data_IF_019126758332
#
_entry.id   IF_019126758332
#
_cell.length_a   1.000
_cell.length_b   1.000
_cell.length_c   1.000
_cell.angle_alpha   90.00
_cell.angle_beta   90.00
_cell.angle_gamma   90.00
#
_symmetry.space_group_name_H-M   'P 1'
#
loop_
_entity.id
_entity.type
_entity.pdbx_description
1 polymer ?
#
# COMPACT_ATOMS: atom_id res chain seq x y z
N UNK A 1 24.63 5.68 0.69
CA UNK A 1 24.15 6.93 1.71
C UNK A 1 23.38 7.88 0.96
N UNK A 2 24.04 8.78 -0.35
CA UNK A 2 23.82 10.00 -0.32
C UNK A 2 22.43 10.20 -1.48
N UNK A 3 21.54 9.18 -1.97
CA UNK A 3 20.37 9.15 -2.35
C UNK A 3 19.34 9.62 -1.26
N UNK A 4 19.31 8.20 -0.26
CA UNK A 4 18.72 8.81 1.23
C UNK A 4 18.60 9.31 1.78
N UNK A 5 19.83 10.29 2.22
CA UNK A 5 19.93 11.58 2.91
C UNK A 5 19.33 12.78 2.00
N UNK A 6 19.10 12.75 0.90
CA UNK A 6 18.46 13.69 0.15
C UNK A 6 16.99 13.31 -0.71
N UNK A 7 16.69 12.60 -0.22
CA UNK A 7 15.23 12.45 -0.18
C UNK A 7 14.52 11.67 0.81
N UNK A 8 14.96 11.73 2.03
CA UNK A 8 14.57 11.06 2.91
C UNK A 8 14.88 12.25 5.22
N UNK A 9 15.83 12.50 4.41
CA UNK A 9 16.54 13.03 6.02
C UNK A 9 16.79 14.87 5.33
N UNK A 10 18.18 14.97 4.85
CA UNK A 10 17.98 16.38 4.28
C UNK A 10 16.70 17.01 3.33
N UNK A 11 15.73 16.26 2.95
CA UNK A 11 14.79 16.86 2.16
C UNK A 11 14.70 18.36 2.29
N UNK A 12 14.47 19.28 1.92
CA UNK A 12 13.73 20.50 2.21
C UNK A 12 11.79 20.59 1.63
N UNK A 13 11.24 20.40 2.96
CA UNK A 13 9.85 20.63 2.79
C UNK A 13 9.27 21.32 3.43
N UNK A 14 8.21 21.93 2.74
CA UNK A 14 7.24 23.05 3.22
C UNK A 14 7.19 23.11 4.63
N UNK A 15 6.85 23.98 5.79
CA UNK A 15 6.78 24.44 7.23
C UNK A 15 5.52 24.34 7.37
N UNK A 16 4.23 24.12 6.25
CA UNK A 16 2.93 24.30 6.43
C UNK A 16 1.76 23.11 5.95
N UNK A 17 2.89 21.83 5.71
CA UNK A 17 2.14 21.00 5.11
C UNK A 17 1.10 20.15 6.26
N UNK A 18 0.22 19.95 5.70
CA UNK A 18 -0.99 19.55 6.72
C UNK A 18 -0.85 17.94 6.87
N UNK A 19 -1.90 17.43 7.70
CA UNK A 19 -2.41 16.19 7.77
C UNK A 19 -2.26 15.03 5.98
N UNK A 20 -2.88 16.49 5.19
CA UNK A 20 -3.35 15.56 3.95
C UNK A 20 -1.86 15.16 2.85
N UNK A 21 -0.63 15.88 3.59
CA UNK A 21 0.87 15.20 2.78
C UNK A 21 1.28 14.04 3.41
N UNK A 22 0.59 12.84 4.14
CA UNK A 22 0.87 11.80 5.12
C UNK A 22 0.28 10.58 4.02
N UNK A 23 -0.43 11.05 3.10
CA UNK A 23 -0.74 9.56 2.47
C UNK A 23 -0.30 9.66 1.33
N UNK A 24 1.17 9.89 1.12
CA UNK A 24 1.89 9.25 0.65
C UNK A 24 3.11 8.62 0.35
N UNK A 25 3.42 9.13 1.95
CA UNK A 25 3.79 7.44 2.73
C UNK A 25 3.05 6.50 2.89
N UNK A 26 1.69 7.19 3.34
CA UNK A 26 0.84 5.54 3.82
C UNK A 26 0.82 4.30 2.90
N UNK A 27 0.55 5.05 1.07
CA UNK A 27 0.52 4.08 -0.54
C UNK A 27 1.84 3.75 -0.27
N UNK A 28 2.75 4.16 0.25
CA UNK A 28 4.43 3.29 0.07
C UNK A 28 4.34 2.08 0.90
N UNK A 29 3.90 2.54 2.45
CA UNK A 29 3.48 1.31 3.45
C UNK A 29 2.72 0.80 2.75
N UNK A 30 1.60 0.61 2.50
CA UNK A 30 -0.02 0.24 2.24
C UNK A 30 1.23 -0.82 1.21
N UNK A 31 1.49 -0.12 0.08
CA UNK A 31 2.03 -1.44 -0.72
C UNK A 31 3.33 -2.45 -0.41
N UNK A 32 4.18 -1.77 0.54
CA UNK A 32 5.01 -2.76 1.41
C UNK A 32 4.62 -4.12 2.07
N UNK A 33 3.13 -3.32 2.84
CA UNK A 33 2.49 -4.44 3.52
C UNK A 33 1.42 -5.25 2.62
N UNK A 34 1.35 -5.03 1.59
CA UNK A 34 0.80 -6.20 0.50
C UNK A 34 1.43 -6.79 -0.03
N UNK A 35 2.80 -6.42 -0.79
CA UNK A 35 4.01 -7.12 -1.03
C UNK A 35 4.23 -8.53 -0.22
N UNK A 36 4.65 -8.00 0.78
CA UNK A 36 5.04 -9.30 2.23
C UNK A 36 3.59 -10.16 2.35
N UNK A 37 2.64 -9.62 2.91
CA UNK A 37 1.24 -10.17 2.95
C UNK A 37 1.59 -11.36 1.89
N UNK A 38 1.03 -10.56 0.88
CA UNK A 38 0.43 -11.39 -0.88
C UNK A 38 1.86 -12.36 -0.88
N UNK A 39 3.23 -12.43 -0.95
CA UNK A 39 3.76 -13.22 -1.23
C UNK A 39 3.70 -14.59 0.24
N UNK A 40 3.49 -14.15 0.91
CA UNK A 40 3.12 -15.30 2.42
C UNK A 40 1.81 -15.88 1.62
N UNK A 41 1.15 -15.35 1.68
CA UNK A 41 -0.19 -15.86 1.01
C UNK A 41 -0.07 -16.46 -0.13
N UNK A 42 0.80 -16.71 -1.43
CA UNK A 42 1.20 -16.83 -2.62
C UNK A 42 2.09 -18.36 -2.71
N UNK A 43 2.70 -18.77 -1.23
CA UNK A 43 3.14 -20.10 -1.04
C UNK A 43 2.69 -20.86 -0.27
N UNK A 44 1.51 -20.54 -0.12
CA UNK A 44 0.04 -21.59 0.15
C UNK A 44 -0.97 -21.48 -0.48
N UNK A 45 -0.80 -21.18 -1.57
CA UNK A 45 -2.51 -20.69 -2.44
C UNK A 45 -2.17 -21.53 -3.83
N UNK A 46 -3.04 -22.03 -3.96
CA UNK A 46 -3.17 -22.85 -5.71
C UNK A 46 -4.14 -21.80 -6.46
N UNK A 47 -3.56 -21.84 -7.54
CA UNK A 47 -4.57 -21.37 -8.77
C UNK A 47 -5.58 -22.36 -9.68
N UNK A 48 -5.31 -23.62 -9.36
CA UNK A 48 -6.35 -24.47 -9.99
C UNK A 48 -7.94 -24.20 -9.61
N UNK A 49 -8.64 -23.73 -9.92
CA UNK A 49 -10.24 -23.78 -10.28
C UNK A 49 -10.52 -25.17 -8.77
N UNK A 50 -10.14 -26.10 -8.93
CA UNK A 50 -10.89 -27.02 -8.44
C UNK A 50 -10.42 -26.86 -7.08
N UNK A 51 -9.35 -26.10 -6.88
CA UNK A 51 -8.49 -26.04 -5.30
C UNK A 51 -8.52 -24.62 -4.51
N UNK A 52 -8.48 -23.33 -5.76
CA UNK A 52 -8.38 -22.27 -5.41
C UNK A 52 -8.94 -21.72 -4.07
N UNK A 53 -10.46 -22.11 -3.91
CA UNK A 53 -11.31 -21.96 -2.60
C UNK A 53 -10.44 -22.70 -1.55
N UNK A 54 -10.42 -24.19 -1.38
CA UNK A 54 -9.75 -25.09 -0.64
C UNK A 54 -8.21 -24.42 -0.05
N UNK A 55 -7.22 -24.48 -0.63
CA UNK A 55 -6.00 -23.49 -0.72
C UNK A 55 -6.14 -22.60 0.24
N UNK A 56 -7.33 -21.17 0.05
CA UNK A 56 -7.47 -20.15 1.16
C UNK A 56 -7.85 -20.62 2.51
N UNK A 57 -8.81 -21.70 2.16
CA UNK A 57 -9.70 -22.09 3.86
C UNK A 57 -8.45 -22.45 4.76
N UNK A 58 -7.56 -23.27 3.72
CA UNK A 58 -6.37 -23.93 4.62
C UNK A 58 -5.24 -22.84 4.63
N UNK A 59 -5.48 -21.83 4.17
CA UNK A 59 -4.29 -20.59 4.66
C UNK A 59 -4.76 -19.61 6.08
N UNK A 60 -6.18 -20.26 6.09
CA UNK A 60 -6.85 -19.00 7.16
C UNK A 60 -6.62 -20.55 8.83
N UNK A 61 -7.22 -21.70 8.60
CA UNK A 61 -6.86 -22.40 9.65
C UNK A 61 -5.91 -23.83 9.67
N UNK A 62 -5.32 -23.64 9.11
CA UNK A 62 -4.31 -24.64 8.96
C UNK A 62 -2.94 -23.95 8.92
N UNK A 63 -2.56 -22.78 8.23
CA UNK A 63 -1.47 -21.90 8.28
C UNK A 63 -1.09 -21.28 9.69
N UNK A 64 0.20 -21.51 10.57
CA UNK A 64 -0.16 -20.80 11.28
C UNK A 64 0.14 -19.09 10.61
N UNK A 65 -0.52 -18.62 12.00
CA UNK A 65 -1.09 -17.04 11.57
C UNK A 65 -1.42 -16.70 10.02
N UNK A 66 -2.07 -17.87 9.44
CA UNK A 66 -2.44 -17.74 7.96
C UNK A 66 -3.69 -16.66 7.81
N UNK A 67 -4.53 -17.02 8.85
CA UNK A 67 -5.65 -15.73 9.30
C UNK A 67 -5.19 -14.53 9.49
N UNK A 68 -4.49 -14.16 10.58
CA UNK A 68 -3.87 -12.83 10.42
C UNK A 68 -2.99 -12.34 9.06
N UNK A 69 -2.87 -13.05 7.95
CA UNK A 69 -2.34 -12.82 6.96
C UNK A 69 -3.17 -12.18 5.75
N UNK A 70 -4.07 -13.36 5.78
CA UNK A 70 -5.48 -12.92 4.77
C UNK A 70 -6.03 -11.94 5.26
N UNK A 71 -5.96 -11.51 6.58
CA UNK A 71 -6.99 -10.58 6.63
C UNK A 71 -6.36 -9.63 6.51
N UNK A 72 -5.00 -9.09 6.77
CA UNK A 72 -4.12 -7.99 6.84
C UNK A 72 -4.42 -7.71 5.26
N UNK A 73 -4.21 -8.53 4.13
CA UNK A 73 -4.17 -8.55 3.10
C UNK A 73 -5.35 -7.79 2.34
N UNK A 74 -6.35 -8.54 2.77
CA UNK A 74 -7.87 -8.06 2.41
C UNK A 74 -8.18 -6.88 2.88
N UNK A 75 -7.73 -6.27 4.12
CA UNK A 75 -8.11 -5.02 4.89
C UNK A 75 -6.95 -4.18 4.06
N UNK A 76 -5.79 -4.27 3.82
CA UNK A 76 -4.94 -3.66 3.75
C UNK A 76 -4.98 -3.12 2.19
N UNK A 77 -6.29 -4.10 1.04
CA UNK A 77 -6.20 -3.60 0.25
C UNK A 77 -7.33 -2.46 -0.04
N UNK A 78 -8.16 -2.75 1.30
CA UNK A 78 -9.20 -1.24 1.44
C UNK A 78 -8.68 -0.20 1.78
N UNK A 79 -7.71 -0.31 2.71
CA UNK A 79 -6.39 0.78 3.62
C UNK A 79 -5.82 1.23 2.02
N UNK A 80 -5.32 0.81 1.31
CA UNK A 80 -4.83 1.17 0.11
C UNK A 80 -5.86 2.31 -0.48
N UNK A 81 -6.95 1.71 -1.05
CA UNK A 81 -7.71 2.54 -1.61
C UNK A 81 -8.37 4.06 -1.03
N UNK A 82 -8.57 3.81 0.09
CA UNK A 82 -8.80 5.09 1.12
C UNK A 82 -7.57 5.90 1.30
N UNK A 83 -6.45 5.78 1.17
CA UNK A 83 -4.90 6.18 0.85
C UNK A 83 -5.24 6.83 -0.55
N UNK A 84 -5.38 6.13 -1.51
CA UNK A 84 -5.28 6.65 -3.01
C UNK A 84 -6.11 7.53 -3.00
N UNK A 85 -7.55 7.74 -2.63
CA UNK A 85 -8.78 8.19 -2.81
C UNK A 85 -8.65 9.42 -1.83
N UNK A 86 -8.22 9.63 -0.73
CA UNK A 86 -7.56 11.05 -0.40
C UNK A 86 -6.33 11.96 -0.31
N UNK A 87 -5.44 11.15 -1.27
CA UNK A 87 -4.07 11.37 -1.82
C UNK A 87 -4.78 11.99 -3.46
N UNK A 88 -5.47 11.51 -3.74
CA UNK A 88 -5.78 12.27 -5.16
C UNK A 88 -6.85 13.63 -4.94
N UNK A 89 -7.49 13.62 -4.46
CA UNK A 89 -8.74 14.32 -3.87
C UNK A 89 -7.93 15.74 -2.77
N UNK A 90 -6.55 15.39 -2.16
CA UNK A 90 -5.63 16.50 -1.72
C UNK A 90 -4.79 17.19 -3.14
N UNK A 91 -4.63 16.07 -3.78
CA UNK A 91 -3.87 16.52 -4.98
C UNK A 91 -4.86 17.50 -5.85
N UNK A 92 -5.98 17.55 -6.31
CA UNK A 92 -6.93 18.26 -6.96
C UNK A 92 -7.66 19.79 -5.88
N UNK A 93 -7.46 19.50 -4.77
CA UNK A 93 -8.25 20.35 -3.38
C UNK A 93 -6.81 21.63 -3.46
N UNK A 94 -5.25 21.26 -3.61
CA UNK A 94 -4.41 21.89 -3.38
C UNK A 94 -3.73 22.21 -4.63
N UNK A 95 -3.82 21.92 -6.18
CA UNK A 95 -3.77 21.99 -7.25
C UNK A 95 -2.60 21.36 -7.69
N UNK A 96 -2.24 20.31 -7.02
CA UNK A 96 -0.72 20.01 -7.40
C UNK A 96 -0.77 19.50 -8.55
N UNK A 97 -1.64 18.93 -9.17
CA UNK A 97 -1.79 18.28 -10.64
C UNK A 97 -1.06 19.09 -11.37
N UNK A 98 -1.30 20.92 -10.96
CA UNK A 98 0.13 21.38 -11.56
C UNK A 98 1.68 20.55 -12.08
N UNK A 99 1.96 19.87 -11.01
CA UNK A 99 3.53 19.03 -11.16
C UNK A 99 2.71 17.65 -12.25
N UNK A 100 2.64 18.82 -13.46
CA UNK A 100 2.52 17.46 -14.83
C UNK A 100 3.09 16.13 -15.08
N UNK A 101 4.33 16.08 -14.37
CA UNK A 101 5.25 14.89 -14.47
C UNK A 101 4.28 14.07 -13.63
N UNK A 102 4.33 14.70 -12.32
CA UNK A 102 3.89 13.65 -11.11
C UNK A 102 2.96 12.96 -11.21
N UNK A 103 2.11 14.44 -11.63
CA UNK A 103 0.80 13.75 -11.69
C UNK A 103 0.19 12.59 -12.85
N UNK A 104 0.66 12.84 -13.29
CA UNK A 104 0.37 11.56 -15.04
C UNK A 104 1.30 10.66 -14.38
N UNK A 105 2.19 10.50 -13.65
CA UNK A 105 2.59 9.18 -13.18
C UNK A 105 1.65 8.60 -11.94
N UNK A 106 1.23 9.38 -11.56
CA UNK A 106 -0.23 8.90 -10.19
C UNK A 106 -1.42 8.31 -10.96
#
# INVERSE_FOLDING_TARGET
MKIVNHSLIDLPAPSNISAWWNFGSLLGLCLGIQIITGLFLAMHYTSDTLTAFSSVTHICRDVNYGWIIRYLHANGASMFFICLFLHVGRGIYYGSYTYSETWNIG
#
